data_IF_958334087490
#
_entry.id   IF_958334087490
#
_cell.length_a   1.000
_cell.length_b   1.000
_cell.length_c   1.000
_cell.angle_alpha   90.00
_cell.angle_beta   90.00
_cell.angle_gamma   90.00
#
_symmetry.space_group_name_H-M   'P 1'
#
loop_
_entity.id
_entity.type
_entity.pdbx_description
1 polymer ?
#
# COMPACT_ATOMS: atom_id res chain seq x y z
N UNK A 1 -14.55 42.64 9.90
CA UNK A 1 -13.61 41.94 9.76
C UNK A 1 -12.73 40.24 10.20
N UNK A 2 -13.21 39.63 9.21
CA UNK A 2 -12.94 38.18 9.70
C UNK A 2 -12.79 37.35 8.27
N UNK A 3 -11.24 37.85 7.79
CA UNK A 3 -10.45 37.42 6.66
C UNK A 3 -10.20 35.52 7.21
N UNK A 4 -11.24 34.96 6.48
CA UNK A 4 -11.10 33.20 6.76
C UNK A 4 -10.50 33.38 5.34
N UNK A 5 -8.67 33.23 5.62
CA UNK A 5 -7.84 33.02 5.18
C UNK A 5 -7.95 32.07 4.02
N UNK A 6 -8.46 32.33 2.70
CA UNK A 6 -8.65 31.42 1.37
C UNK A 6 -7.36 30.86 0.73
N UNK A 7 -6.91 30.12 1.81
CA UNK A 7 -5.86 29.40 1.44
C UNK A 7 -6.25 28.19 0.42
N UNK A 8 -6.66 28.45 -0.77
CA UNK A 8 -6.70 27.63 -1.65
C UNK A 8 -4.58 26.94 -1.63
N UNK A 9 -4.92 25.60 -1.23
CA UNK A 9 -3.83 24.69 -1.13
C UNK A 9 -3.68 24.45 -2.84
N UNK A 10 -2.25 24.87 -2.85
CA UNK A 10 -1.33 24.14 -4.37
C UNK A 10 -2.12 23.08 -4.92
N UNK A 11 -2.54 22.58 -6.02
CA UNK A 11 -2.10 21.40 -6.52
C UNK A 11 -1.35 20.22 -6.13
N UNK A 12 -0.08 21.05 -5.90
CA UNK A 12 1.24 20.31 -5.65
C UNK A 12 0.96 19.58 -4.35
N UNK A 13 0.77 21.09 -2.70
CA UNK A 13 0.78 20.27 -1.85
C UNK A 13 -0.45 19.23 -1.42
N UNK A 14 -1.48 19.26 -1.79
CA UNK A 14 -2.89 18.46 -1.88
C UNK A 14 -2.34 16.97 -2.31
N UNK A 15 -1.58 16.73 -3.64
CA UNK A 15 -1.10 15.45 -3.94
C UNK A 15 0.14 14.74 -3.44
N UNK A 16 1.12 15.97 -2.93
CA UNK A 16 2.29 15.49 -1.57
C UNK A 16 1.83 14.85 -0.38
N UNK A 17 0.29 15.33 0.07
CA UNK A 17 -0.49 15.04 0.83
C UNK A 17 -1.32 13.73 0.87
N UNK A 18 -1.73 13.42 -0.53
CA UNK A 18 -2.29 12.15 -0.94
C UNK A 18 -1.06 11.28 -1.24
N UNK A 19 -0.31 10.92 -1.96
CA UNK A 19 0.89 10.45 -1.99
C UNK A 19 1.54 10.19 -0.42
N UNK A 20 1.68 10.85 0.22
CA UNK A 20 2.44 10.47 1.57
C UNK A 20 0.89 9.54 1.85
N UNK A 21 -0.15 9.95 2.06
CA UNK A 21 -1.25 8.69 2.87
C UNK A 21 -1.29 7.73 1.99
N UNK A 22 -1.34 7.63 0.69
CA UNK A 22 -1.22 6.29 0.15
C UNK A 22 0.08 5.39 0.48
N UNK A 23 1.11 5.93 0.42
CA UNK A 23 2.52 5.33 1.08
C UNK A 23 2.15 4.77 2.72
N UNK A 24 1.76 5.46 3.26
CA UNK A 24 1.48 4.95 4.74
C UNK A 24 0.58 3.74 5.14
N UNK A 25 -0.42 4.01 4.26
CA UNK A 25 -1.43 2.80 3.83
C UNK A 25 -1.00 1.75 3.37
N UNK A 26 -0.10 1.65 2.24
CA UNK A 26 0.57 1.08 1.42
C UNK A 26 1.30 0.15 2.09
N UNK A 27 2.40 0.66 2.79
CA UNK A 27 3.57 0.72 3.74
C UNK A 27 2.89 -0.63 5.15
N UNK A 28 1.84 -0.05 5.76
CA UNK A 28 1.08 -0.95 6.76
C UNK A 28 0.54 -2.27 6.02
N UNK A 29 -0.21 -2.59 5.03
CA UNK A 29 -0.92 -3.22 4.34
C UNK A 29 -0.12 -4.35 3.86
N UNK A 30 1.26 -3.51 3.56
CA UNK A 30 2.32 -4.50 2.75
C UNK A 30 3.02 -5.25 4.13
N UNK A 31 3.23 -4.66 5.47
CA UNK A 31 3.61 -5.35 6.76
C UNK A 31 2.82 -6.68 6.80
N UNK A 32 1.37 -6.26 6.99
CA UNK A 32 0.38 -7.33 7.21
C UNK A 32 0.66 -8.42 6.15
N UNK A 33 0.25 -7.84 4.57
CA UNK A 33 0.72 -9.15 3.46
C UNK A 33 1.75 -9.70 3.81
N UNK A 34 3.13 -9.18 4.48
CA UNK A 34 4.15 -10.07 4.64
C UNK A 34 4.12 -10.72 5.39
N UNK A 35 3.64 -10.51 6.60
CA UNK A 35 3.41 -10.93 8.15
C UNK A 35 2.46 -12.66 8.05
N UNK A 36 1.78 -12.42 6.77
CA UNK A 36 0.42 -13.21 6.65
C UNK A 36 0.99 -14.38 5.16
N UNK A 37 1.66 -13.94 4.98
CA UNK A 37 2.44 -15.17 3.90
C UNK A 37 3.77 -15.71 4.05
N UNK A 38 4.67 -14.51 4.98
CA UNK A 38 5.70 -15.23 5.52
C UNK A 38 5.89 -16.83 6.53
N UNK A 39 4.09 -17.05 7.56
CA UNK A 39 4.35 -17.61 7.62
C UNK A 39 3.79 -19.16 7.42
N UNK A 40 2.93 -19.07 6.22
CA UNK A 40 2.80 -19.97 5.51
C UNK A 40 4.40 -20.64 4.33
N UNK A 41 4.81 -19.79 4.24
CA UNK A 41 6.34 -20.03 2.96
C UNK A 41 7.23 -20.40 4.14
N UNK A 42 7.24 -20.71 5.30
CA UNK A 42 8.20 -20.53 6.32
C UNK A 42 7.71 -22.23 6.79
N UNK A 43 6.61 -22.17 7.25
CA UNK A 43 5.58 -23.44 7.85
C UNK A 43 5.62 -24.99 6.05
N UNK A 44 5.15 -24.33 4.89
CA UNK A 44 5.56 -24.72 3.77
C UNK A 44 6.64 -25.90 3.84
N UNK A 45 8.38 -24.51 4.07
CA UNK A 45 9.09 -25.01 3.97
C UNK A 45 9.71 -26.39 5.01
N UNK A 46 9.23 -26.37 5.94
CA UNK A 46 9.43 -27.61 6.79
C UNK A 46 8.36 -28.50 7.12
N UNK A 47 7.06 -28.42 6.76
CA UNK A 47 6.07 -29.41 6.56
C UNK A 47 5.95 -30.38 5.46
N UNK A 48 6.43 -29.71 4.40
CA UNK A 48 5.94 -30.31 3.06
C UNK A 48 7.79 -30.45 2.29
N UNK A 49 7.57 -31.82 2.42
CA UNK A 49 9.03 -32.65 2.05
C UNK A 49 9.73 -31.98 0.30
N UNK A 50 8.41 -32.12 -0.70
CA UNK A 50 8.50 -31.13 -1.90
C UNK A 50 9.08 -30.05 -1.81
N UNK A 51 8.60 -28.82 -0.92
CA UNK A 51 9.11 -27.62 -0.52
C UNK A 51 10.46 -27.68 -0.25
N UNK A 52 10.63 -28.24 0.48
CA UNK A 52 11.71 -28.88 1.36
C UNK A 52 13.15 -29.13 0.69
N UNK A 53 12.94 -29.61 -0.44
CA UNK A 53 13.56 -30.35 -1.61
C UNK A 53 13.86 -29.32 -2.91
N UNK A 54 13.00 -28.56 -3.07
CA UNK A 54 13.04 -27.64 -3.95
C UNK A 54 12.70 -25.88 -3.77
N UNK A 55 12.35 -25.55 -2.96
CA UNK A 55 11.99 -24.45 -2.66
C UNK A 55 13.35 -23.93 -1.75
N UNK A 56 14.65 -23.13 -2.30
CA UNK A 56 15.82 -22.24 -1.90
C UNK A 56 15.03 -20.73 -1.30
N UNK A 57 16.29 -20.64 -0.38
CA UNK A 57 16.07 -19.39 0.35
C UNK A 57 15.44 -18.00 -0.72
N UNK A 58 15.94 -18.03 -2.09
CA UNK A 58 15.81 -16.99 -2.68
C UNK A 58 14.92 -17.27 -3.03
N UNK A 59 14.01 -18.08 -3.38
CA UNK A 59 12.17 -18.36 -3.73
C UNK A 59 11.84 -18.06 -2.55
N UNK A 60 12.17 -18.93 -1.43
CA UNK A 60 10.65 -18.05 0.05
C UNK A 60 11.32 -16.51 -0.11
N UNK A 61 12.66 -15.60 -0.33
CA UNK A 61 12.27 -14.30 -0.27
C UNK A 61 11.53 -13.39 -1.13
N UNK A 62 11.20 -14.43 -2.02
CA UNK A 62 10.91 -13.87 -3.37
C UNK A 62 9.33 -13.75 -3.56
N UNK A 63 8.67 -15.03 -3.07
CA UNK A 63 7.43 -15.07 -2.39
C UNK A 63 7.24 -14.24 -1.51
N UNK A 64 7.60 -14.33 -0.56
CA UNK A 64 7.60 -12.71 0.22
C UNK A 64 7.72 -11.74 -0.20
N UNK A 65 8.45 -11.26 -0.90
CA UNK A 65 8.69 -9.68 -1.17
C UNK A 65 7.45 -9.00 -2.39
N UNK A 66 6.92 -10.81 -3.47
CA UNK A 66 6.10 -10.32 -4.09
C UNK A 66 4.65 -10.00 -3.54
N UNK A 67 4.27 -10.21 -2.06
CA UNK A 67 2.95 -10.55 -1.71
C UNK A 67 3.55 -8.90 -0.90
N UNK A 68 4.17 -8.42 -0.62
CA UNK A 68 4.39 -7.03 0.16
C UNK A 68 4.07 -5.98 -1.06
N UNK A 69 5.03 -6.47 -1.95
CA UNK A 69 4.83 -5.14 -3.18
C UNK A 69 3.55 -5.17 -3.68
N UNK A 70 2.58 -6.44 -3.72
CA UNK A 70 1.11 -6.57 -3.91
C UNK A 70 0.15 -5.40 -3.19
N UNK A 71 0.73 -6.14 -1.95
CA UNK A 71 -0.35 -5.69 -0.68
C UNK A 71 -0.24 -3.89 -0.76
N UNK A 72 1.09 -3.29 -0.83
CA UNK A 72 1.63 -2.01 -0.97
C UNK A 72 0.61 -1.36 -2.30
N UNK A 73 0.83 -1.78 -3.47
CA UNK A 73 0.45 -0.83 -4.49
C UNK A 73 -1.21 -1.30 -4.86
N UNK A 74 -2.01 -2.57 -4.08
CA UNK A 74 -3.19 -2.40 -4.19
C UNK A 74 -3.88 -1.17 -3.31
N UNK A 75 -2.90 -0.91 -1.95
CA UNK A 75 -3.73 0.13 -1.22
C UNK A 75 -3.52 1.55 -1.55
N UNK A 76 -2.21 1.64 -1.95
CA UNK A 76 -1.76 2.78 -2.59
C UNK A 76 -2.73 3.17 -3.63
N UNK A 77 -2.90 2.17 -4.70
CA UNK A 77 -3.67 2.48 -5.33
C UNK A 77 -5.24 3.08 -5.63
N UNK A 78 -6.03 2.18 -4.40
CA UNK A 78 -7.16 2.91 -3.65
C UNK A 78 -7.12 3.87 -3.18
N UNK A 79 -6.17 4.09 -2.84
CA UNK A 79 -6.00 5.69 -1.67
C UNK A 79 -6.30 6.60 -2.56
N UNK A 80 -5.05 6.76 -3.85
CA UNK A 80 -5.14 7.59 -4.68
C UNK A 80 -6.48 8.09 -5.53
N UNK A 81 -6.81 6.68 -6.00
CA UNK A 81 -8.72 7.03 -6.62
C UNK A 81 -9.46 7.53 -5.72
N UNK A 82 -9.08 7.06 -4.53
CA UNK A 82 -10.39 7.71 -3.74
C UNK A 82 -9.71 9.14 -3.32
N UNK A 83 -8.81 9.57 -3.05
CA UNK A 83 -8.50 11.32 -2.54
C UNK A 83 -8.43 11.85 -4.22
N UNK A 84 -8.29 11.27 -5.26
CA UNK A 84 -8.43 11.88 -6.50
C UNK A 84 -10.57 12.23 -6.85
N UNK A 85 -10.94 11.03 -6.05
CA UNK A 85 -12.80 11.30 -6.11
C UNK A 85 -13.38 12.22 -5.44
N UNK A 86 -12.35 12.12 -3.83
CA UNK A 86 -12.94 13.56 -3.38
C UNK A 86 -12.70 14.94 -4.16
N UNK A 87 -11.45 15.03 -4.58
CA UNK A 87 -10.88 16.19 -4.97
C UNK A 87 -12.19 16.88 -6.16
N UNK A 88 -12.53 15.98 -7.18
CA UNK A 88 -13.91 16.09 -8.13
C UNK A 88 -15.02 16.39 -7.44
N UNK A 89 -15.84 15.74 -6.41
CA UNK A 89 -16.93 15.87 -5.58
C UNK A 89 -17.15 17.25 -5.21
N UNK A 90 -15.86 17.56 -4.18
CA UNK A 90 -15.85 19.20 -3.63
C UNK A 90 -15.85 20.40 -4.92
N UNK A 91 -15.15 19.60 -5.80
CA UNK A 91 -15.20 20.66 -6.95
C UNK A 91 -16.84 21.07 -6.91
N UNK A 92 -18.01 20.09 -7.33
CA UNK A 92 -18.87 19.90 -8.24
C UNK A 92 -19.78 20.62 -7.30
N UNK A 93 -19.98 20.90 -5.89
CA UNK A 93 -20.52 21.43 -4.88
C UNK A 93 -20.41 22.86 -4.63
N UNK A 94 -19.71 23.42 -5.42
CA UNK A 94 -19.72 24.86 -5.56
C UNK A 94 -19.74 25.67 -6.78
#
# INVERSE_FOLDING_TARGET
>A
MAGRSFLIRSPKEESDAAVKEAVLLGAKNAAIAGTVVAVPTLVGCRVLPWAKANLNYTAQALIISAACIAGFFITADKTILRNARQNTIGKLDK
#
